data_IF_598064764844
#
_entry.id   IF_598064764844
#
_cell.length_a   1.000
_cell.length_b   1.000
_cell.length_c   1.000
_cell.angle_alpha   90.00
_cell.angle_beta   90.00
_cell.angle_gamma   90.00
#
_symmetry.space_group_name_H-M   'P 1'
#
loop_
_entity.id
_entity.type
_entity.pdbx_description
1 polymer ?
2 non-polymer ?
3 non-polymer ?
4 non-polymer ?
5 non-polymer ?
6 non-polymer ?
7 water ?
#
# COMPACT_ATOMS: atom_id res chain seq x y z
N UNK A 1 6.27 -24.65 -10.79
CA UNK A 1 5.74 -23.63 -9.79
C UNK A 1 6.13 -22.25 -10.39
N UNK A 2 5.39 -21.22 -10.11
CA UNK A 2 5.64 -19.91 -10.72
C UNK A 2 6.09 -19.10 -9.49
N UNK A 3 6.87 -18.13 -9.93
CA UNK A 3 7.34 -17.10 -8.94
C UNK A 3 7.69 -15.94 -9.83
N UNK A 4 7.87 -14.74 -9.25
CA UNK A 4 8.28 -13.61 -10.10
C UNK A 4 8.58 -12.45 -9.11
N UNK A 5 9.25 -11.52 -9.75
CA UNK A 5 9.66 -10.26 -9.11
C UNK A 5 9.14 -9.11 -9.96
N UNK A 6 8.44 -8.20 -9.30
CA UNK A 6 8.04 -7.02 -10.08
C UNK A 6 8.82 -5.86 -9.44
N UNK A 7 9.36 -4.95 -10.17
CA UNK A 7 10.06 -3.81 -9.52
C UNK A 7 9.13 -2.66 -9.28
N UNK A 8 9.11 -2.07 -8.14
CA UNK A 8 8.34 -0.87 -7.87
C UNK A 8 9.33 0.34 -7.87
N UNK A 9 8.68 1.46 -8.08
CA UNK A 9 9.42 2.76 -8.03
C UNK A 9 8.63 3.83 -7.32
N UNK A 10 9.22 4.55 -6.37
CA UNK A 10 8.50 5.61 -5.66
C UNK A 10 8.34 6.81 -6.60
N UNK A 11 7.25 7.51 -6.39
CA UNK A 11 7.05 8.76 -7.15
C UNK A 11 7.78 9.78 -6.26
N UNK A 12 7.65 11.06 -6.61
CA UNK A 12 8.30 12.14 -5.80
C UNK A 12 7.91 12.04 -4.34
N UNK A 13 8.92 12.14 -3.47
CA UNK A 13 8.86 12.04 -2.05
C UNK A 13 8.35 10.66 -1.61
N UNK A 14 8.27 9.67 -2.51
CA UNK A 14 7.77 8.34 -2.09
C UNK A 14 6.28 8.51 -1.71
N UNK A 15 5.57 9.37 -2.43
CA UNK A 15 4.15 9.55 -2.07
C UNK A 15 3.38 8.25 -2.39
N UNK A 16 3.82 7.64 -3.50
CA UNK A 16 3.24 6.32 -3.85
C UNK A 16 4.26 5.50 -4.61
N UNK A 17 4.01 4.19 -4.79
CA UNK A 17 4.94 3.25 -5.41
C UNK A 17 4.23 2.62 -6.62
N UNK A 18 4.81 2.68 -7.78
CA UNK A 18 4.09 2.11 -8.93
C UNK A 18 4.95 1.01 -9.53
N UNK A 19 4.19 0.06 -10.13
CA UNK A 19 4.77 -1.15 -10.72
C UNK A 19 3.99 -1.46 -12.04
N UNK A 20 4.73 -1.82 -13.05
CA UNK A 20 4.10 -2.14 -14.32
C UNK A 20 3.36 -3.48 -14.24
N UNK A 21 2.20 -3.48 -14.94
CA UNK A 21 1.29 -4.65 -15.04
C UNK A 21 0.81 -4.72 -16.51
N UNK A 22 0.85 -5.90 -17.04
CA UNK A 22 0.39 -5.99 -18.46
C UNK A 22 -1.03 -6.62 -18.40
N UNK A 23 -1.95 -5.91 -19.01
CA UNK A 23 -3.34 -6.37 -19.12
C UNK A 23 -3.79 -6.46 -20.58
N UNK A 24 -4.06 -7.72 -20.93
CA UNK A 24 -4.43 -7.97 -22.34
C UNK A 24 -3.41 -7.28 -23.27
N UNK A 25 -2.11 -7.46 -23.09
CA UNK A 25 -1.10 -6.87 -24.01
C UNK A 25 -0.64 -5.43 -23.71
N UNK A 26 -1.38 -4.65 -22.96
CA UNK A 26 -1.03 -3.24 -22.67
C UNK A 26 -0.40 -3.14 -21.30
N UNK A 27 0.71 -2.40 -21.17
CA UNK A 27 1.27 -2.28 -19.81
C UNK A 27 0.83 -0.95 -19.22
N UNK A 28 0.36 -1.02 -17.97
CA UNK A 28 -0.11 0.12 -17.22
C UNK A 28 0.79 0.28 -15.95
N UNK A 29 0.87 1.46 -15.42
CA UNK A 29 1.67 1.63 -14.15
C UNK A 29 0.68 1.66 -12.98
N UNK A 30 0.68 0.57 -12.15
CA UNK A 30 -0.36 0.58 -11.10
C UNK A 30 0.23 0.75 -9.70
N UNK A 31 -0.63 1.16 -8.80
CA UNK A 31 -0.21 1.34 -7.38
C UNK A 31 -0.62 0.02 -6.70
N UNK A 32 0.31 -0.77 -6.22
CA UNK A 32 -0.07 -2.06 -5.55
C UNK A 32 -0.43 -1.69 -4.13
N UNK A 33 -1.66 -2.06 -3.70
CA UNK A 33 -2.20 -1.64 -2.43
C UNK A 33 -2.65 -2.79 -1.55
N UNK A 34 -1.93 -3.07 -0.46
CA UNK A 34 -2.33 -4.19 0.43
C UNK A 34 -3.49 -3.79 1.33
N UNK A 35 -3.99 -2.58 1.14
CA UNK A 35 -5.16 -2.14 1.95
C UNK A 35 -6.52 -2.28 1.26
N UNK A 36 -6.49 -2.69 -0.01
CA UNK A 36 -7.86 -2.84 -0.70
C UNK A 36 -7.75 -4.06 -1.58
N UNK A 37 -8.94 -4.51 -2.09
CA UNK A 37 -8.97 -5.74 -2.90
C UNK A 37 -9.50 -5.59 -4.32
N UNK A 38 -9.44 -4.42 -4.87
CA UNK A 38 -9.86 -4.19 -6.26
C UNK A 38 -8.69 -3.92 -7.20
N UNK A 39 -8.74 -4.52 -8.37
CA UNK A 39 -7.74 -4.24 -9.43
C UNK A 39 -8.55 -3.37 -10.38
N UNK A 40 -8.39 -2.06 -10.35
CA UNK A 40 -9.16 -1.19 -11.30
C UNK A 40 -8.16 -0.35 -12.08
N UNK A 41 -8.53 -0.04 -13.34
CA UNK A 41 -7.63 0.65 -14.24
C UNK A 41 -8.37 1.76 -14.96
N UNK A 42 -7.58 2.76 -15.38
CA UNK A 42 -8.11 3.85 -16.25
C UNK A 42 -8.53 3.13 -17.51
N UNK A 43 -9.60 3.51 -18.23
CA UNK A 43 -9.99 2.72 -19.43
C UNK A 43 -10.53 3.70 -20.50
N UNK A 44 -10.87 3.10 -21.62
CA UNK A 44 -11.41 3.96 -22.71
C UNK A 44 -12.84 4.33 -22.44
N UNK A 45 -13.42 3.84 -21.31
CA UNK A 45 -14.82 4.23 -21.00
C UNK A 45 -14.86 5.51 -20.26
N UNK A 46 -13.69 6.06 -19.87
CA UNK A 46 -13.63 7.39 -19.23
C UNK A 46 -13.71 8.47 -20.35
N UNK A 47 -14.16 9.64 -19.93
CA UNK A 47 -14.17 10.82 -20.85
C UNK A 47 -12.80 10.93 -21.46
N UNK A 48 -12.62 11.21 -22.72
CA UNK A 48 -11.30 11.37 -23.33
C UNK A 48 -10.38 12.32 -22.55
N UNK A 49 -10.97 13.37 -22.01
CA UNK A 49 -10.08 14.35 -21.29
C UNK A 49 -9.50 13.73 -20.02
N UNK A 50 -10.11 12.69 -19.47
CA UNK A 50 -9.56 12.13 -18.22
C UNK A 50 -8.57 11.03 -18.53
N UNK A 51 -8.55 10.55 -19.77
CA UNK A 51 -7.63 9.49 -20.18
C UNK A 51 -6.24 10.10 -20.42
N UNK A 52 -6.27 11.42 -20.43
CA UNK A 52 -5.06 12.19 -20.81
C UNK A 52 -3.95 12.01 -19.78
N UNK A 53 -2.80 11.62 -20.39
CA UNK A 53 -1.62 11.44 -19.48
C UNK A 53 -1.57 10.07 -18.78
N UNK A 54 -2.35 9.13 -19.32
CA UNK A 54 -2.39 7.80 -18.68
C UNK A 54 -2.25 6.79 -19.74
N UNK A 55 -1.90 5.59 -19.36
CA UNK A 55 -1.89 4.40 -20.22
C UNK A 55 -3.32 3.86 -19.85
N UNK A 56 -4.10 3.55 -20.91
CA UNK A 56 -5.49 3.11 -20.58
C UNK A 56 -5.76 1.74 -21.13
N UNK A 57 -6.68 1.06 -20.42
CA UNK A 57 -7.07 -0.30 -20.88
C UNK A 57 -8.29 -0.13 -21.84
N UNK A 58 -8.29 -0.97 -22.88
CA UNK A 58 -9.45 -0.89 -23.82
C UNK A 58 -10.06 -2.30 -23.73
N UNK A 59 -11.14 -2.37 -22.99
CA UNK A 59 -11.80 -3.65 -22.73
C UNK A 59 -12.25 -4.42 -23.95
N UNK A 60 -12.63 -3.64 -24.95
CA UNK A 60 -13.21 -4.26 -26.19
C UNK A 60 -12.19 -5.03 -26.98
N UNK A 61 -10.92 -4.66 -26.79
CA UNK A 61 -9.81 -5.24 -27.50
C UNK A 61 -9.62 -6.72 -27.10
N UNK A 62 -9.62 -6.95 -25.79
CA UNK A 62 -9.35 -8.29 -25.30
C UNK A 62 -10.13 -8.78 -24.11
N UNK A 63 -10.90 -7.96 -23.44
CA UNK A 63 -11.59 -8.50 -22.24
C UNK A 63 -12.91 -9.16 -22.56
N UNK A 64 -13.34 -9.96 -21.63
CA UNK A 64 -14.70 -10.63 -21.73
C UNK A 64 -15.56 -9.91 -20.72
N UNK A 65 -16.61 -9.19 -21.13
CA UNK A 65 -17.41 -8.45 -20.17
C UNK A 65 -18.20 -9.32 -19.23
N UNK A 66 -18.41 -8.94 -17.98
CA UNK A 66 -19.32 -9.71 -17.09
C UNK A 66 -20.60 -8.86 -17.11
N UNK A 67 -21.57 -9.31 -17.97
CA UNK A 67 -22.78 -8.46 -18.07
C UNK A 67 -23.42 -8.30 -16.72
N UNK A 68 -23.81 -7.07 -16.41
CA UNK A 68 -24.49 -6.75 -15.18
C UNK A 68 -23.66 -6.56 -13.90
N UNK A 69 -22.35 -6.70 -14.06
CA UNK A 69 -21.45 -6.56 -12.86
C UNK A 69 -20.95 -5.11 -12.86
N UNK A 70 -20.86 -4.57 -11.66
CA UNK A 70 -20.36 -3.21 -11.43
C UNK A 70 -19.45 -3.27 -10.19
N UNK A 71 -18.75 -2.16 -10.01
CA UNK A 71 -17.88 -2.06 -8.81
C UNK A 71 -17.90 -0.54 -8.48
N UNK A 72 -17.65 -0.32 -7.24
CA UNK A 72 -17.62 1.06 -6.73
C UNK A 72 -16.81 1.03 -5.43
N UNK A 73 -15.76 1.88 -5.43
CA UNK A 73 -14.89 1.85 -4.21
C UNK A 73 -14.61 3.26 -3.71
N UNK A 74 -14.52 3.30 -2.41
CA UNK A 74 -14.19 4.61 -1.78
C UNK A 74 -13.00 4.36 -0.78
N UNK A 75 -12.05 5.31 -0.81
CA UNK A 75 -10.88 5.12 0.05
C UNK A 75 -10.95 6.05 1.25
N UNK A 76 -9.97 5.82 2.14
CA UNK A 76 -9.79 6.59 3.38
C UNK A 76 -9.53 8.10 3.22
N UNK A 77 -8.91 8.49 2.10
CA UNK A 77 -8.67 9.95 1.91
C UNK A 77 -9.88 10.58 1.17
N UNK A 78 -10.98 9.81 1.06
CA UNK A 78 -12.19 10.29 0.34
C UNK A 78 -12.20 10.11 -1.12
N UNK A 79 -11.21 9.58 -1.80
CA UNK A 79 -11.19 9.38 -3.25
C UNK A 79 -12.10 8.17 -3.55
N UNK A 80 -12.53 8.06 -4.80
CA UNK A 80 -13.46 6.93 -5.15
C UNK A 80 -13.36 6.73 -6.64
N UNK A 81 -13.87 5.58 -7.08
CA UNK A 81 -13.87 5.21 -8.50
C UNK A 81 -15.01 4.14 -8.66
N UNK A 82 -15.48 4.08 -9.92
CA UNK A 82 -16.55 3.02 -10.15
C UNK A 82 -16.53 2.60 -11.59
N UNK A 83 -17.20 1.50 -11.98
CA UNK A 83 -17.25 1.16 -13.41
C UNK A 83 -17.84 -0.26 -13.49
N UNK A 84 -17.37 -0.87 -14.56
CA UNK A 84 -17.83 -2.21 -14.93
C UNK A 84 -16.67 -3.18 -14.99
N UNK A 85 -17.01 -4.45 -15.35
CA UNK A 85 -15.99 -5.49 -15.17
C UNK A 85 -15.86 -6.41 -16.33
N UNK A 86 -14.59 -6.71 -16.59
CA UNK A 86 -14.15 -7.60 -17.66
C UNK A 86 -13.21 -8.65 -17.10
N UNK A 87 -13.01 -9.73 -17.77
CA UNK A 87 -11.94 -10.70 -17.33
C UNK A 87 -10.92 -10.62 -18.49
N UNK A 88 -9.65 -10.69 -18.07
CA UNK A 88 -8.54 -10.59 -19.08
C UNK A 88 -7.33 -11.32 -18.53
N UNK A 89 -6.28 -11.30 -19.28
CA UNK A 89 -4.96 -11.87 -18.83
C UNK A 89 -4.18 -10.74 -18.11
N UNK A 90 -3.67 -11.07 -16.91
CA UNK A 90 -3.00 -9.95 -16.17
C UNK A 90 -1.63 -10.53 -15.81
N UNK A 91 -0.53 -9.81 -16.15
CA UNK A 91 0.83 -10.37 -15.84
C UNK A 91 1.62 -9.39 -14.95
N UNK A 92 2.14 -9.96 -13.87
CA UNK A 92 2.87 -9.13 -12.90
C UNK A 92 4.22 -9.90 -12.70
N UNK A 93 5.27 -9.23 -13.13
CA UNK A 93 6.61 -9.86 -12.96
C UNK A 93 6.68 -11.29 -13.49
N UNK A 94 6.12 -11.46 -14.68
CA UNK A 94 6.11 -12.70 -15.39
C UNK A 94 5.11 -13.73 -14.83
N UNK A 95 4.34 -13.42 -13.82
CA UNK A 95 3.34 -14.43 -13.35
C UNK A 95 2.01 -13.95 -14.03
N UNK A 96 1.39 -14.87 -14.77
CA UNK A 96 0.14 -14.49 -15.46
C UNK A 96 -1.12 -15.12 -14.85
N UNK A 97 -2.08 -14.29 -14.59
CA UNK A 97 -3.39 -14.66 -14.07
C UNK A 97 -4.32 -14.67 -15.32
N UNK A 98 -4.81 -15.85 -15.68
CA UNK A 98 -5.74 -15.89 -16.84
C UNK A 98 -7.15 -15.70 -16.26
N UNK A 99 -7.98 -14.92 -16.89
CA UNK A 99 -9.35 -14.73 -16.42
C UNK A 99 -9.47 -13.92 -15.15
N UNK A 100 -8.47 -13.05 -14.91
CA UNK A 100 -8.49 -12.17 -13.77
C UNK A 100 -9.56 -11.06 -14.03
N UNK A 101 -10.31 -10.77 -12.97
CA UNK A 101 -11.32 -9.71 -13.09
C UNK A 101 -10.65 -8.33 -13.14
N UNK A 102 -10.84 -7.57 -14.19
CA UNK A 102 -10.24 -6.23 -14.29
C UNK A 102 -11.39 -5.23 -14.19
N UNK A 103 -11.30 -4.29 -13.28
CA UNK A 103 -12.38 -3.31 -13.05
C UNK A 103 -12.05 -2.06 -13.87
N UNK A 104 -12.79 -1.87 -14.97
CA UNK A 104 -12.57 -0.73 -15.89
C UNK A 104 -13.28 0.48 -15.32
N UNK A 105 -12.50 1.58 -15.10
CA UNK A 105 -13.14 2.79 -14.51
C UNK A 105 -14.06 3.47 -15.56
N UNK A 106 -15.22 3.88 -15.02
CA UNK A 106 -16.17 4.69 -15.83
C UNK A 106 -16.21 6.08 -15.21
N UNK A 107 -15.90 6.18 -13.92
CA UNK A 107 -15.91 7.44 -13.19
C UNK A 107 -14.74 7.45 -12.16
N UNK A 108 -14.10 8.59 -11.98
CA UNK A 108 -12.98 8.67 -10.96
C UNK A 108 -13.10 10.00 -10.27
N UNK A 109 -12.79 10.10 -9.01
CA UNK A 109 -12.94 11.39 -8.27
C UNK A 109 -11.75 12.27 -8.60
N UNK A 110 -11.78 13.53 -8.27
CA UNK A 110 -10.72 14.49 -8.62
C UNK A 110 -9.32 14.08 -8.26
N UNK A 111 -9.23 13.41 -7.09
CA UNK A 111 -7.87 12.96 -6.67
C UNK A 111 -7.23 12.12 -7.73
N UNK A 112 -8.00 11.21 -8.33
CA UNK A 112 -7.41 10.33 -9.36
C UNK A 112 -7.20 11.11 -10.68
N UNK A 113 -8.15 12.03 -10.91
CA UNK A 113 -8.05 12.81 -12.17
C UNK A 113 -6.76 13.67 -12.07
N UNK A 114 -6.38 14.05 -10.86
CA UNK A 114 -5.16 14.89 -10.73
C UNK A 114 -3.87 14.11 -10.72
N UNK A 115 -3.89 12.84 -10.40
CA UNK A 115 -2.70 12.02 -10.30
C UNK A 115 -2.27 11.34 -11.57
N UNK A 116 -1.31 11.83 -12.29
CA UNK A 116 -0.88 11.12 -13.51
C UNK A 116 0.25 10.10 -13.32
N UNK A 117 0.52 9.83 -12.07
CA UNK A 117 1.62 8.90 -11.72
C UNK A 117 1.17 7.43 -11.85
N UNK A 118 -0.17 7.26 -11.72
CA UNK A 118 -0.63 5.86 -11.79
C UNK A 118 -1.86 5.76 -12.77
N UNK A 119 -2.01 4.51 -13.15
CA UNK A 119 -3.12 4.22 -14.12
C UNK A 119 -4.14 3.29 -13.42
N UNK A 120 -4.13 3.32 -12.12
CA UNK A 120 -5.15 2.48 -11.36
C UNK A 120 -4.39 1.77 -10.20
N UNK A 121 -5.11 0.87 -9.54
CA UNK A 121 -4.66 0.14 -8.34
C UNK A 121 -4.74 -1.37 -8.53
N UNK A 122 -3.84 -2.15 -7.96
CA UNK A 122 -3.93 -3.64 -7.95
C UNK A 122 -4.07 -3.89 -6.45
N UNK A 123 -5.19 -4.32 -5.95
CA UNK A 123 -5.46 -4.59 -4.54
C UNK A 123 -4.87 -5.95 -4.16
N UNK A 124 -4.25 -5.96 -2.98
CA UNK A 124 -3.64 -7.16 -2.39
C UNK A 124 -4.12 -7.42 -0.98
N UNK A 125 -5.21 -6.81 -0.54
CA UNK A 125 -5.85 -7.19 0.73
C UNK A 125 -6.65 -8.53 0.41
N UNK A 126 -7.34 -9.04 1.40
CA UNK A 126 -8.10 -10.34 1.20
C UNK A 126 -9.31 -10.07 0.24
N UNK A 127 -9.57 -11.11 -0.55
CA UNK A 127 -10.66 -10.96 -1.57
C UNK A 127 -12.03 -10.75 -0.92
N UNK A 128 -12.15 -11.01 0.35
CA UNK A 128 -13.41 -10.82 1.10
C UNK A 128 -13.94 -9.38 1.02
N UNK A 129 -13.08 -8.39 0.79
CA UNK A 129 -13.53 -7.02 0.65
C UNK A 129 -13.49 -6.50 -0.77
N UNK A 130 -13.39 -7.38 -1.77
CA UNK A 130 -13.48 -6.93 -3.16
C UNK A 130 -14.91 -6.35 -3.35
N UNK A 131 -15.00 -5.20 -4.05
CA UNK A 131 -16.28 -4.51 -4.21
C UNK A 131 -17.18 -4.96 -5.40
N UNK A 132 -16.75 -5.86 -6.21
CA UNK A 132 -17.52 -6.26 -7.39
C UNK A 132 -18.90 -6.80 -6.96
N UNK A 133 -19.90 -6.40 -7.72
CA UNK A 133 -21.31 -6.76 -7.45
C UNK A 133 -21.95 -7.28 -8.76
N UNK A 134 -22.83 -8.26 -8.61
CA UNK A 134 -23.39 -8.83 -7.44
C UNK A 134 -22.51 -9.87 -6.75
N UNK A 135 -21.48 -10.38 -7.40
CA UNK A 135 -20.62 -11.42 -6.75
C UNK A 135 -19.16 -10.89 -6.79
N UNK A 136 -18.57 -10.92 -5.62
CA UNK A 136 -17.13 -10.37 -5.55
C UNK A 136 -16.16 -11.27 -6.25
N UNK A 137 -15.03 -10.69 -6.68
CA UNK A 137 -14.01 -11.42 -7.46
C UNK A 137 -12.71 -11.54 -6.61
N UNK A 138 -11.82 -12.35 -7.05
CA UNK A 138 -10.55 -12.57 -6.36
C UNK A 138 -9.48 -11.63 -6.88
N UNK A 139 -8.64 -11.26 -5.90
CA UNK A 139 -7.50 -10.40 -6.21
C UNK A 139 -6.54 -11.20 -7.09
N UNK A 140 -5.63 -10.40 -7.72
CA UNK A 140 -4.59 -11.05 -8.56
C UNK A 140 -3.90 -12.16 -7.73
N UNK A 141 -3.60 -11.77 -6.49
CA UNK A 141 -2.85 -12.78 -5.68
C UNK A 141 -3.69 -14.06 -5.44
N UNK A 142 -4.95 -13.87 -5.01
CA UNK A 142 -5.81 -15.05 -4.79
C UNK A 142 -5.98 -15.81 -6.10
N UNK A 143 -6.03 -15.15 -7.24
CA UNK A 143 -6.22 -15.90 -8.49
C UNK A 143 -5.04 -16.83 -8.78
N UNK A 144 -3.82 -16.35 -8.51
CA UNK A 144 -2.62 -17.10 -8.85
C UNK A 144 -2.00 -17.90 -7.68
N UNK A 145 -2.43 -17.68 -6.48
CA UNK A 145 -1.67 -18.27 -5.35
C UNK A 145 -1.50 -19.79 -5.36
N UNK A 146 -2.45 -20.52 -5.89
CA UNK A 146 -2.31 -22.00 -5.90
C UNK A 146 -1.26 -22.33 -6.93
N UNK A 147 -0.92 -21.44 -7.88
CA UNK A 147 0.07 -21.79 -8.86
C UNK A 147 1.50 -21.35 -8.39
N UNK A 148 1.60 -20.55 -7.40
CA UNK A 148 2.95 -20.12 -6.92
C UNK A 148 3.64 -21.26 -6.16
N UNK A 149 4.95 -21.18 -6.11
CA UNK A 149 5.76 -22.18 -5.34
C UNK A 149 5.34 -22.10 -3.88
N UNK A 150 5.07 -20.91 -3.33
CA UNK A 150 4.59 -20.69 -1.96
C UNK A 150 3.47 -19.62 -2.04
N UNK A 151 2.42 -19.78 -1.31
CA UNK A 151 1.29 -18.85 -1.36
C UNK A 151 1.50 -17.59 -0.52
N UNK A 152 2.43 -16.83 -1.05
CA UNK A 152 2.85 -15.57 -0.30
C UNK A 152 3.44 -14.59 -1.31
N UNK A 153 3.52 -13.36 -0.84
CA UNK A 153 4.17 -12.29 -1.65
C UNK A 153 5.01 -11.52 -0.54
N UNK A 154 6.01 -10.80 -1.08
CA UNK A 154 6.84 -10.05 -0.07
C UNK A 154 7.13 -8.68 -0.70
N UNK A 155 7.42 -7.75 0.25
CA UNK A 155 7.67 -6.39 -0.28
C UNK A 155 8.87 -5.67 0.42
N UNK A 156 9.63 -5.05 -0.46
CA UNK A 156 10.67 -4.11 0.02
C UNK A 156 10.34 -2.80 -0.74
N UNK A 157 9.88 -1.82 -0.04
CA UNK A 157 9.66 -0.45 -0.52
C UNK A 157 10.93 0.35 0.01
N UNK A 158 11.46 1.16 -0.88
CA UNK A 158 12.66 1.94 -0.41
C UNK A 158 12.48 3.40 -0.57
N UNK A 159 13.39 4.16 0.15
CA UNK A 159 13.36 5.62 0.02
C UNK A 159 14.09 6.07 -1.25
N UNK A 160 13.35 6.63 -2.19
CA UNK A 160 13.90 7.12 -3.48
C UNK A 160 14.83 6.18 -4.17
N UNK A 161 14.49 4.89 -4.26
CA UNK A 161 15.26 3.87 -4.97
C UNK A 161 14.15 2.79 -5.34
N UNK A 162 14.43 2.06 -6.41
CA UNK A 162 13.53 1.01 -6.88
C UNK A 162 13.51 -0.09 -5.80
N UNK A 163 12.36 -0.72 -5.68
CA UNK A 163 12.17 -1.78 -4.66
C UNK A 163 11.56 -3.00 -5.41
N UNK A 164 11.09 -3.95 -4.61
CA UNK A 164 10.51 -5.12 -5.31
C UNK A 164 9.24 -5.58 -4.58
N UNK A 165 8.47 -6.33 -5.37
CA UNK A 165 7.37 -7.17 -4.91
C UNK A 165 7.84 -8.60 -5.28
N UNK A 166 8.07 -9.49 -4.35
CA UNK A 166 8.45 -10.85 -4.74
C UNK A 166 7.13 -11.68 -4.71
N UNK A 167 6.83 -12.41 -5.78
CA UNK A 167 5.61 -13.26 -5.67
C UNK A 167 6.00 -14.75 -5.58
N UNK A 168 5.54 -15.44 -4.58
CA UNK A 168 5.74 -16.91 -4.53
C UNK A 168 7.03 -17.38 -3.92
N UNK A 169 7.87 -16.42 -3.49
CA UNK A 169 9.17 -16.85 -2.87
C UNK A 169 9.63 -15.67 -2.00
N UNK A 170 10.57 -16.05 -1.14
CA UNK A 170 11.19 -15.05 -0.20
C UNK A 170 12.65 -14.84 -0.65
N UNK A 171 13.03 -13.57 -0.80
CA UNK A 171 14.43 -13.29 -1.19
C UNK A 171 15.15 -12.92 0.13
N UNK A 172 15.94 -13.89 0.61
CA UNK A 172 16.67 -13.69 1.89
C UNK A 172 17.75 -12.61 1.79
N UNK A 173 18.13 -12.29 0.57
CA UNK A 173 19.16 -11.21 0.44
C UNK A 173 18.57 -9.85 0.71
N UNK A 174 17.21 -9.74 0.84
CA UNK A 174 16.61 -8.41 1.05
C UNK A 174 16.49 -7.91 2.49
N UNK A 175 16.90 -8.83 3.41
CA UNK A 175 16.80 -8.49 4.82
C UNK A 175 18.00 -9.08 5.57
N UNK A 176 18.13 -8.50 6.75
CA UNK A 176 19.17 -8.91 7.67
C UNK A 176 18.55 -9.83 8.71
N UNK A 177 19.31 -10.92 8.98
CA UNK A 177 18.90 -11.87 10.00
C UNK A 177 17.76 -12.78 9.51
N UNK A 178 16.92 -13.11 10.50
CA UNK A 178 15.80 -14.02 10.18
C UNK A 178 14.49 -13.28 10.33
N UNK A 179 13.49 -13.80 9.59
CA UNK A 179 12.12 -13.22 9.75
C UNK A 179 11.48 -13.62 11.07
N UNK A 180 10.67 -12.71 11.58
CA UNK A 180 9.84 -12.96 12.78
C UNK A 180 8.38 -12.92 12.29
N UNK A 181 7.62 -13.96 12.59
CA UNK A 181 6.19 -13.93 12.09
C UNK A 181 5.20 -13.58 13.17
N UNK A 182 4.05 -13.03 12.74
CA UNK A 182 3.02 -12.70 13.76
C UNK A 182 1.65 -13.08 13.08
N UNK A 183 0.69 -13.44 13.93
CA UNK A 183 -0.63 -13.80 13.34
C UNK A 183 -1.40 -12.58 12.80
N UNK A 184 -2.12 -12.91 11.70
CA UNK A 184 -2.95 -11.88 11.00
C UNK A 184 -4.41 -12.16 11.29
N UNK A 185 -5.13 -11.12 11.56
CA UNK A 185 -6.62 -11.20 11.74
C UNK A 185 -7.23 -10.68 10.41
N UNK A 186 -7.73 -11.59 9.59
CA UNK A 186 -8.25 -11.10 8.27
C UNK A 186 -9.77 -10.86 8.33
N UNK A 187 -10.29 -10.78 9.50
CA UNK A 187 -11.76 -10.60 9.65
C UNK A 187 -12.32 -9.36 9.01
N UNK A 188 -11.67 -8.23 8.88
CA UNK A 188 -12.13 -7.06 8.17
C UNK A 188 -11.46 -7.03 6.79
N UNK A 189 -10.82 -8.08 6.34
CA UNK A 189 -10.21 -8.23 5.00
C UNK A 189 -8.83 -7.59 4.93
N UNK A 190 -8.30 -7.18 6.06
CA UNK A 190 -6.92 -6.52 5.98
C UNK A 190 -5.86 -7.48 6.49
N UNK A 191 -4.58 -7.02 6.24
CA UNK A 191 -3.45 -7.78 6.85
C UNK A 191 -3.28 -7.06 8.19
N UNK A 192 -4.12 -7.45 9.12
CA UNK A 192 -4.13 -6.84 10.45
C UNK A 192 -3.29 -7.61 11.48
N UNK A 193 -2.49 -6.84 12.26
CA UNK A 193 -1.65 -7.56 13.25
C UNK A 193 -1.61 -6.73 14.54
N UNK A 194 -1.10 -7.40 15.60
CA UNK A 194 -1.02 -6.74 16.90
C UNK A 194 0.44 -6.37 17.28
N UNK A 195 0.53 -5.21 17.95
CA UNK A 195 1.84 -4.83 18.48
C UNK A 195 1.63 -4.84 20.02
N UNK A 196 2.68 -5.32 20.69
CA UNK A 196 2.56 -5.45 22.19
C UNK A 196 2.93 -4.18 22.91
N UNK A 197 3.69 -3.33 22.22
CA UNK A 197 4.10 -2.02 22.82
C UNK A 197 4.77 -1.18 21.75
N UNK A 198 5.00 0.11 22.09
CA UNK A 198 5.71 1.00 21.21
C UNK A 198 6.65 1.92 22.06
N UNK A 199 7.62 2.41 21.33
CA UNK A 199 8.51 3.43 21.92
C UNK A 199 8.64 4.56 20.87
N UNK A 200 8.26 5.71 21.37
CA UNK A 200 8.36 6.95 20.56
C UNK A 200 9.44 7.82 21.27
N UNK A 201 10.64 7.70 20.71
CA UNK A 201 11.80 8.47 21.29
C UNK A 201 11.93 8.03 22.74
N UNK A 202 11.81 8.93 23.68
CA UNK A 202 11.92 8.67 25.11
C UNK A 202 10.67 8.18 25.81
N UNK A 203 9.58 7.95 25.04
CA UNK A 203 8.32 7.52 25.72
C UNK A 203 7.87 6.16 25.19
N UNK A 204 7.39 5.35 26.10
CA UNK A 204 6.97 3.97 25.67
C UNK A 204 5.51 3.85 26.00
N UNK A 205 4.78 2.95 25.32
CA UNK A 205 3.29 2.92 25.76
C UNK A 205 2.83 1.51 25.43
N UNK A 206 1.55 1.32 25.69
CA UNK A 206 0.88 0.00 25.51
C UNK A 206 0.61 -0.20 24.03
N UNK A 207 0.35 -1.43 23.68
CA UNK A 207 0.09 -1.94 22.32
C UNK A 207 -1.30 -1.53 21.76
N UNK A 208 -1.43 -2.02 20.48
CA UNK A 208 -2.64 -1.66 19.69
C UNK A 208 -2.58 -2.56 18.46
N UNK A 209 -3.58 -2.39 17.55
CA UNK A 209 -3.49 -3.23 16.32
C UNK A 209 -3.44 -2.22 15.16
N UNK A 210 -2.94 -2.75 14.06
CA UNK A 210 -2.85 -1.95 12.82
C UNK A 210 -2.80 -2.87 11.61
N UNK A 211 -2.85 -2.16 10.46
CA UNK A 211 -2.79 -2.93 9.19
C UNK A 211 -1.57 -2.55 8.39
N UNK A 212 -1.02 -3.55 7.72
CA UNK A 212 0.11 -3.30 6.81
C UNK A 212 -0.54 -2.83 5.47
N UNK A 213 -0.24 -1.60 5.12
CA UNK A 213 -0.94 -0.97 3.94
C UNK A 213 0.00 -0.18 3.04
N UNK A 214 0.38 -0.87 1.94
CA UNK A 214 1.28 -0.23 0.96
C UNK A 214 0.70 0.99 0.28
N UNK A 215 -0.67 1.03 0.23
CA UNK A 215 -1.36 2.13 -0.41
C UNK A 215 -1.47 3.40 0.37
N UNK A 216 -0.97 3.49 1.61
CA UNK A 216 -1.03 4.70 2.43
C UNK A 216 0.46 5.22 2.56
N UNK A 217 0.58 6.49 2.29
CA UNK A 217 1.90 7.14 2.32
C UNK A 217 2.55 7.15 3.74
N UNK A 218 1.79 7.50 4.74
CA UNK A 218 2.38 7.75 6.09
C UNK A 218 2.07 6.71 7.10
N UNK A 219 2.60 6.91 8.32
CA UNK A 219 2.35 5.98 9.44
C UNK A 219 1.29 6.73 10.30
N UNK A 220 0.04 6.19 10.31
CA UNK A 220 -1.09 6.91 10.92
C UNK A 220 -1.39 6.24 12.24
N UNK A 221 -1.19 7.01 13.32
CA UNK A 221 -1.36 6.46 14.64
C UNK A 221 -2.40 7.22 15.46
N UNK A 222 -2.76 6.70 16.65
CA UNK A 222 -3.68 7.40 17.50
C UNK A 222 -3.18 8.81 17.88
N UNK A 223 -4.09 9.74 18.00
CA UNK A 223 -3.68 11.13 18.35
C UNK A 223 -2.79 11.20 19.59
N UNK A 224 -3.05 10.31 20.53
CA UNK A 224 -2.28 10.30 21.81
C UNK A 224 -0.82 10.03 21.49
N UNK A 225 -0.51 9.08 20.62
CA UNK A 225 0.83 8.66 20.25
C UNK A 225 1.45 9.74 19.39
N UNK A 226 0.59 10.32 18.50
CA UNK A 226 1.14 11.44 17.69
C UNK A 226 1.62 12.60 18.63
N UNK A 227 0.79 12.97 19.60
CA UNK A 227 1.13 14.06 20.50
C UNK A 227 2.45 13.81 21.24
N UNK A 228 2.53 12.59 21.76
CA UNK A 228 3.74 12.16 22.51
C UNK A 228 4.98 12.20 21.65
N UNK A 229 4.81 11.79 20.39
CA UNK A 229 5.95 11.81 19.48
C UNK A 229 6.38 13.30 19.24
N UNK A 230 5.43 14.14 18.82
CA UNK A 230 5.84 15.52 18.45
C UNK A 230 6.17 16.38 19.69
N UNK A 231 5.71 15.95 20.83
CA UNK A 231 6.08 16.76 22.06
C UNK A 231 7.62 16.74 22.19
N UNK A 232 8.27 15.81 21.52
CA UNK A 232 9.74 15.69 21.61
C UNK A 232 10.49 16.29 20.49
N UNK A 233 9.76 16.98 19.57
CA UNK A 233 10.36 17.51 18.33
C UNK A 233 10.25 19.05 18.51
N UNK A 234 11.44 19.64 18.69
CA UNK A 234 11.42 21.08 18.96
C UNK A 234 10.79 21.87 17.78
N UNK A 235 9.81 22.66 18.20
CA UNK A 235 9.06 23.53 17.31
C UNK A 235 8.00 22.88 16.40
N UNK A 236 7.75 21.59 16.57
CA UNK A 236 6.75 20.90 15.71
C UNK A 236 5.43 21.61 15.92
N UNK A 237 4.75 21.87 14.82
CA UNK A 237 3.41 22.52 14.85
C UNK A 237 2.54 21.91 13.72
N UNK A 238 1.26 21.98 13.96
CA UNK A 238 0.33 21.44 12.89
C UNK A 238 0.20 22.50 11.83
N UNK A 239 0.12 22.11 10.60
CA UNK A 239 0.01 23.05 9.48
C UNK A 239 -1.03 22.40 8.53
N UNK A 240 -2.21 22.94 8.58
CA UNK A 240 -3.30 22.36 7.75
C UNK A 240 -2.91 22.48 6.30
N UNK A 241 -2.11 23.44 5.88
CA UNK A 241 -1.68 23.58 4.46
C UNK A 241 -0.85 22.34 4.12
N UNK A 242 -0.02 21.87 5.02
CA UNK A 242 0.89 20.76 4.75
C UNK A 242 0.15 19.46 5.02
N UNK A 243 -0.83 19.39 5.90
CA UNK A 243 -1.49 18.11 6.16
C UNK A 243 -1.18 17.47 7.49
N UNK A 244 -0.60 18.22 8.41
CA UNK A 244 -0.35 17.64 9.76
C UNK A 244 0.88 18.38 10.40
N UNK A 245 1.49 17.58 11.26
CA UNK A 245 2.66 18.17 11.98
C UNK A 245 3.82 18.41 11.04
N UNK A 246 4.46 19.62 11.15
CA UNK A 246 5.60 19.95 10.32
C UNK A 246 6.73 20.45 11.37
N UNK A 247 7.90 20.46 10.82
CA UNK A 247 9.06 20.92 11.70
C UNK A 247 10.13 21.32 10.69
N UNK A 248 11.17 22.00 11.30
CA UNK A 248 12.33 22.46 10.59
C UNK A 248 12.95 21.17 10.00
N UNK A 249 13.27 21.20 8.74
CA UNK A 249 13.83 20.07 8.07
C UNK A 249 15.13 19.53 8.68
N UNK A 250 15.83 20.37 9.41
CA UNK A 250 17.12 19.97 10.00
C UNK A 250 16.99 19.31 11.36
N UNK A 251 15.83 19.36 11.94
CA UNK A 251 15.54 18.73 13.22
C UNK A 251 15.97 17.25 13.21
N UNK A 252 16.44 16.90 14.38
CA UNK A 252 16.90 15.55 14.73
C UNK A 252 15.63 14.81 15.20
N UNK A 253 15.13 13.83 14.42
CA UNK A 253 13.87 13.22 14.97
C UNK A 253 14.13 11.96 15.78
N UNK A 254 13.35 11.74 16.80
CA UNK A 254 13.46 10.48 17.57
C UNK A 254 13.00 9.32 16.68
N UNK A 255 13.48 8.12 17.02
CA UNK A 255 13.04 6.89 16.27
C UNK A 255 11.67 6.49 16.82
N UNK A 256 11.04 5.58 16.04
CA UNK A 256 9.72 5.05 16.55
C UNK A 256 9.80 3.52 16.48
N UNK A 257 9.47 2.76 17.50
CA UNK A 257 9.57 1.30 17.26
C UNK A 257 8.32 0.64 17.81
N UNK A 258 8.07 -0.58 17.33
CA UNK A 258 6.90 -1.34 17.89
C UNK A 258 7.44 -2.71 18.25
N UNK A 259 6.82 -3.37 19.22
CA UNK A 259 7.36 -4.75 19.53
C UNK A 259 6.30 -5.69 18.93
N UNK A 260 6.70 -6.51 18.03
CA UNK A 260 5.74 -7.46 17.39
C UNK A 260 6.19 -8.89 17.69
N UNK A 261 5.50 -9.61 18.55
CA UNK A 261 5.90 -11.03 18.83
C UNK A 261 7.38 -11.11 19.14
N UNK A 262 7.84 -10.20 20.01
CA UNK A 262 9.25 -10.20 20.45
C UNK A 262 10.28 -9.57 19.55
N UNK A 263 9.82 -9.17 18.34
CA UNK A 263 10.73 -8.49 17.39
C UNK A 263 10.51 -6.95 17.50
N UNK A 264 11.62 -6.20 17.57
CA UNK A 264 11.46 -4.75 17.63
C UNK A 264 11.59 -4.19 16.21
N UNK A 265 10.46 -3.69 15.66
CA UNK A 265 10.49 -3.12 14.28
C UNK A 265 10.82 -1.61 14.53
N UNK A 266 11.99 -1.16 14.05
CA UNK A 266 12.31 0.29 14.33
C UNK A 266 12.32 1.11 13.05
N UNK A 267 11.65 2.22 13.09
CA UNK A 267 11.69 3.16 11.94
C UNK A 267 12.67 4.28 12.47
N UNK A 268 13.77 4.44 11.77
CA UNK A 268 14.75 5.43 12.18
C UNK A 268 14.21 6.82 12.04
N UNK A 269 14.55 7.78 12.94
CA UNK A 269 14.04 9.11 12.74
C UNK A 269 14.29 9.67 11.33
N UNK A 270 15.31 9.28 10.58
CA UNK A 270 15.50 9.89 9.25
C UNK A 270 14.39 9.56 8.26
N UNK A 271 13.78 8.43 8.37
CA UNK A 271 12.65 7.97 7.54
C UNK A 271 11.42 8.70 7.98
N UNK A 272 11.31 9.24 9.16
CA UNK A 272 10.17 10.02 9.63
C UNK A 272 10.10 11.45 9.07
N UNK A 273 11.18 11.86 8.44
CA UNK A 273 11.20 13.18 7.75
C UNK A 273 10.68 12.78 6.33
N UNK A 274 9.43 13.05 6.07
CA UNK A 274 8.81 12.67 4.76
C UNK A 274 9.36 13.46 3.59
N UNK A 275 9.51 14.74 3.87
CA UNK A 275 10.00 15.65 2.81
C UNK A 275 9.35 17.00 3.03
N UNK A 276 9.65 17.87 2.06
CA UNK A 276 9.22 19.30 2.08
C UNK A 276 7.73 19.34 2.27
N UNK A 277 7.32 20.16 3.20
CA UNK A 277 5.88 20.24 3.50
C UNK A 277 5.14 20.86 2.30
N UNK A 278 5.90 21.53 1.45
CA UNK A 278 5.32 22.19 0.24
C UNK A 278 4.52 23.42 0.74
N UNK A 279 5.08 23.94 1.84
CA UNK A 279 4.54 25.07 2.59
C UNK A 279 5.67 25.73 3.38
N UNK A 280 6.36 26.60 2.65
CA UNK A 280 7.48 27.40 3.19
C UNK A 280 8.75 26.53 3.21
N UNK A 281 9.40 26.57 4.34
CA UNK A 281 10.64 25.91 4.65
C UNK A 281 10.64 24.74 5.66
N UNK A 282 9.46 24.19 5.92
CA UNK A 282 9.38 23.08 6.90
C UNK A 282 9.21 21.77 6.15
N UNK A 283 9.27 20.72 6.93
CA UNK A 283 9.15 19.36 6.34
C UNK A 283 7.93 18.70 6.97
N UNK A 284 7.32 17.72 6.32
CA UNK A 284 6.15 17.05 6.93
C UNK A 284 6.66 15.79 7.65
N UNK A 285 6.08 15.51 8.82
CA UNK A 285 6.43 14.30 9.57
C UNK A 285 5.75 13.11 8.93
N UNK A 286 6.47 11.99 9.04
CA UNK A 286 5.92 10.72 8.44
C UNK A 286 4.90 10.14 9.41
N UNK A 287 4.79 10.61 10.63
CA UNK A 287 3.79 10.12 11.58
C UNK A 287 2.69 11.18 11.65
N UNK A 288 1.41 10.71 11.46
CA UNK A 288 0.28 11.70 11.52
C UNK A 288 -0.88 10.93 12.14
N UNK A 289 -1.93 11.72 12.42
CA UNK A 289 -3.15 11.13 13.05
C UNK A 289 -3.95 10.17 12.14
N UNK A 290 -4.52 9.14 12.76
CA UNK A 290 -5.40 8.17 12.08
C UNK A 290 -6.86 8.66 12.17
N UNK A 291 -7.14 9.87 12.60
CA UNK A 291 -8.44 10.51 12.71
C UNK A 291 -9.45 9.80 13.64
N UNK A 292 -8.86 9.13 14.64
CA UNK A 292 -9.77 8.48 15.62
C UNK A 292 -10.35 7.20 15.10
N UNK A 293 -9.93 6.53 14.08
CA UNK A 293 -10.51 5.26 13.66
C UNK A 293 -10.32 4.07 14.59
N UNK A 294 -9.51 4.00 15.58
CA UNK A 294 -9.40 2.82 16.45
C UNK A 294 -8.33 1.80 16.15
N UNK A 295 -7.57 2.01 15.08
CA UNK A 295 -6.49 1.09 14.67
C UNK A 295 -5.47 1.91 13.83
N UNK A 296 -4.23 1.42 13.81
CA UNK A 296 -3.20 2.21 13.11
C UNK A 296 -2.98 1.73 11.68
N UNK A 297 -2.48 2.64 10.89
CA UNK A 297 -2.20 2.29 9.45
C UNK A 297 -0.67 2.33 9.32
N UNK A 298 -0.12 1.13 9.12
CA UNK A 298 1.34 1.00 8.91
C UNK A 298 1.57 1.19 7.40
N UNK A 299 1.65 2.43 7.00
CA UNK A 299 1.86 2.82 5.63
C UNK A 299 3.36 2.82 5.25
N UNK A 300 3.64 3.39 4.10
CA UNK A 300 4.96 3.32 3.49
C UNK A 300 6.09 3.81 4.44
N UNK A 301 5.80 4.80 5.27
CA UNK A 301 6.91 5.31 6.16
C UNK A 301 7.48 4.13 6.96
N UNK A 302 6.52 3.30 7.45
CA UNK A 302 6.92 2.11 8.27
C UNK A 302 7.58 1.08 7.40
N UNK A 303 6.89 0.81 6.25
CA UNK A 303 7.39 -0.26 5.36
C UNK A 303 8.77 -0.07 4.76
N UNK A 304 9.15 1.19 4.57
CA UNK A 304 10.47 1.53 4.05
C UNK A 304 11.59 1.01 5.00
N UNK A 305 11.26 0.66 6.20
CA UNK A 305 12.31 0.09 7.09
C UNK A 305 12.33 -1.42 7.11
N UNK A 306 11.34 -2.11 6.59
CA UNK A 306 11.28 -3.57 6.76
C UNK A 306 11.14 -4.31 5.44
N UNK A 307 11.48 -5.59 5.58
CA UNK A 307 11.13 -6.47 4.37
C UNK A 307 9.91 -7.20 4.95
N UNK A 308 8.77 -7.17 4.26
CA UNK A 308 7.55 -7.75 4.87
C UNK A 308 6.99 -8.94 4.02
N UNK A 309 6.77 -10.04 4.72
CA UNK A 309 6.21 -11.23 4.00
C UNK A 309 4.71 -11.31 4.33
N UNK A 310 3.93 -11.40 3.21
CA UNK A 310 2.42 -11.55 3.41
C UNK A 310 2.15 -13.02 3.05
N UNK A 311 1.91 -13.79 4.11
CA UNK A 311 1.78 -15.26 3.88
C UNK A 311 0.32 -15.69 4.08
N UNK A 312 -0.25 -16.23 2.98
CA UNK A 312 -1.64 -16.70 3.11
C UNK A 312 -1.72 -17.90 4.03
N UNK A 313 -0.70 -18.62 4.36
CA UNK A 313 -0.77 -19.79 5.31
C UNK A 313 -0.68 -19.25 6.73
N UNK A 314 -1.79 -19.32 7.41
CA UNK A 314 -1.96 -18.81 8.80
C UNK A 314 -3.25 -18.06 8.89
N UNK A 315 -3.41 -16.87 8.27
CA UNK A 315 -2.39 -16.12 7.54
C UNK A 315 -1.38 -15.51 8.52
N UNK A 316 -0.26 -15.04 8.01
CA UNK A 316 0.69 -14.39 8.98
C UNK A 316 1.53 -13.39 8.19
N UNK A 317 2.19 -12.54 8.98
CA UNK A 317 3.11 -11.51 8.41
C UNK A 317 4.55 -11.79 8.99
N UNK A 318 5.50 -11.75 8.10
CA UNK A 318 6.92 -11.91 8.64
C UNK A 318 7.56 -10.53 8.43
N UNK A 319 8.40 -10.22 9.43
CA UNK A 319 9.18 -8.96 9.43
C UNK A 319 10.71 -9.16 9.68
N UNK A 320 11.43 -8.31 8.94
CA UNK A 320 12.93 -8.33 9.25
C UNK A 320 13.40 -6.96 8.77
N UNK A 321 14.53 -6.45 9.31
CA UNK A 321 15.02 -5.14 8.81
C UNK A 321 15.52 -5.27 7.41
N UNK A 322 15.27 -4.26 6.57
CA UNK A 322 15.69 -4.30 5.18
C UNK A 322 17.21 -4.30 5.11
N UNK A 323 17.75 -5.03 4.19
CA UNK A 323 19.24 -5.09 4.09
C UNK A 323 19.53 -3.86 3.18
X LIG B 1 0.20 11.84 0.61
X LIG B 1 0.20 12.99 1.58
X LIG B 1 1.59 13.58 1.81
X LIG B 1 -0.06 12.27 2.88
X LIG B 1 -1.22 11.22 0.51
X LIG B 1 -2.17 11.99 0.65
X LIG B 1 -1.34 9.94 0.26
X LIG B 1 -2.76 9.41 0.10
X LIG B 1 -3.04 8.44 1.21
X LIG B 1 -2.09 7.96 1.91
X LIG B 1 -2.79 8.74 -1.29
X LIG B 1 -2.48 9.81 -2.36
X LIG B 1 -1.66 7.71 -1.41
X LIG B 1 -4.33 8.08 1.25
X LIG B 1 -4.75 7.07 2.23
X LIG B 1 -5.65 6.08 1.41
X LIG B 1 -6.85 6.34 1.32
X LIG B 1 -5.52 7.62 3.44
X LIG B 1 -5.77 6.49 4.46
X LIG B 1 -4.72 8.67 4.14
X LIG B 1 -4.99 5.04 0.84
X LIG B 1 -8.70 3.31 1.92
X LIG B 1 -5.60 2.45 0.99
X LIG B 1 -7.98 2.46 2.47
X LIG B 1 -9.92 0.97 2.37
X LIG B 1 -8.59 1.21 2.77
X LIG B 1 -10.00 -0.40 1.73
X LIG B 1 -5.69 4.03 0.08
X LIG B 1 -5.06 3.94 -1.36
X LIG B 1 -5.03 5.35 -2.09
X LIG B 1 -6.47 2.64 2.56
X LIG B 1 -4.15 2.20 1.21
X LIG B 1 -6.25 1.43 0.11
X LIG B 1 -4.32 5.14 -3.42
X LIG B 1 -6.39 6.00 -2.28
X LIG C 1 10.76 -18.07 -8.38
X LIG C 1 11.85 -17.88 -9.48
X LIG C 1 11.55 -18.87 -10.57
X LIG C 1 11.42 -20.31 -10.03
X LIG C 1 10.27 -20.30 -9.05
X LIG C 1 9.89 -21.66 -8.48
X LIG C 1 13.09 -18.28 -8.75
X LIG C 1 12.67 -18.84 -11.48
X LIG C 1 11.15 -21.15 -11.11
X LIG C 1 10.57 -19.43 -7.93
X LIG C 1 11.10 -22.20 -7.89
X LIG D 1 12.71 -4.89 -11.68
X LIG D 1 14.22 -4.78 -11.53
X LIG D 1 14.72 -5.79 -10.49
X LIG D 1 14.49 -7.20 -10.98
X LIG D 1 13.30 -7.38 -11.86
X LIG D 1 14.70 -3.48 -11.31
X LIG D 1 16.12 -5.63 -10.39
X LIG D 1 14.55 -8.01 -9.79
X LIG D 1 12.48 -6.27 -12.07
X LIG E 1 14.58 -16.72 7.76
X LIG E 1 13.48 -17.55 7.18
X LIG E 1 14.02 -15.95 8.92
X LIG E 1 15.69 -17.62 8.28
X LIG E 1 15.19 -15.77 6.78
X LIG F 1 -7.70 2.40 6.35
X LIG F 1 -9.13 3.79 4.91
X LIG F 1 -9.28 4.02 7.28
X LIG F 1 -9.56 5.25 7.32
X LIG F 1 -8.56 3.53 6.22
#
# INVERSE_FOLDING_TARGET
AASGVATNTPTANDEEYITPVTIGGTTLNLNFDTGSADLWVFSTELPASQQSGHSVYNPSATGKELSGYTWSISYGDGSSASGNVFTDSVTVGGVTAHGQAVQAAQQISAQFQQDTNNDGLLGLAFSSINTVQPQSQTTFFDTVKSSLAQPLFAVALKHQQPGVYDFGFIDSSKYTGSLTYTGVDNSQGFWSFNVDSYTAGSQSGDGFSGIADTGTTLLLLDDSVVSQYYSQVSGAQQDSNAGGYVFDCSTNLPDFSVSISGYTATVPGSLINYGPSGDGSTCLGGIQSNSGIGFSIFGDIFLKSQYVVFDSDGPQLGFAPQA
IVV CA1 CB1 CG11 CG21 C1 O1 N1 CA2 C2 O2 CB2 CG12 CG22 N3 CA3 C3 O3 CB3 CG13 CG23 N4 O4 P C5 C6 O6 C7 CA4 CB4 CG4 CP O1P O2P CD1 CD2
MAN C1 C2 C3 C4 C5 C6 O2 O3 O4 O5 O6
HSY C1 C2 C3 C4 C5 O2 O3 O4 O5
SO4 S O1 O2 O3 O4
DMF C1 C2 C O N
#
